data_IF_406216471026
#
_entry.id   IF_406216471026
#
_cell.length_a   1.000
_cell.length_b   1.000
_cell.length_c   1.000
_cell.angle_alpha   90.00
_cell.angle_beta   90.00
_cell.angle_gamma   90.00
#
_symmetry.space_group_name_H-M   'P 1'
#
loop_
_entity.id
_entity.type
_entity.pdbx_description
1 polymer ?
#
# COMPACT_ATOMS: atom_id res chain seq x y z
N UNK A 1 -31.81 -57.82 5.89
CA UNK A 1 -30.45 -57.82 5.38
C UNK A 1 -31.14 -56.32 4.57
N UNK A 2 -30.47 -55.34 4.81
CA UNK A 2 -30.91 -54.26 3.80
C UNK A 2 -29.38 -53.98 3.63
N UNK A 3 -28.56 -54.04 2.53
CA UNK A 3 -27.60 -53.08 2.07
C UNK A 3 -27.33 -51.37 2.18
N UNK A 4 -25.78 -51.61 2.96
CA UNK A 4 -25.46 -50.13 2.76
C UNK A 4 -24.79 -49.76 1.39
N UNK A 5 -25.25 -49.05 0.90
CA UNK A 5 -24.75 -47.84 -0.22
C UNK A 5 -23.86 -46.68 0.37
N UNK A 6 -22.87 -47.20 0.74
CA UNK A 6 -22.23 -45.84 1.25
C UNK A 6 -21.71 -45.28 -0.18
N UNK A 7 -22.34 -44.22 -0.64
CA UNK A 7 -22.46 -43.21 -1.94
C UNK A 7 -20.80 -42.43 -1.48
N UNK A 8 -19.95 -42.45 -1.57
CA UNK A 8 -18.39 -41.58 -1.09
C UNK A 8 -18.91 -40.29 -2.33
N UNK A 9 -18.50 -39.28 -1.73
CA UNK A 9 -19.36 -37.58 -2.18
C UNK A 9 -17.85 -37.31 -2.37
N UNK A 10 -17.67 -37.56 -3.68
CA UNK A 10 -16.35 -36.47 -4.33
C UNK A 10 -17.05 -35.59 -4.35
N UNK A 11 -15.63 -34.82 -3.33
CA UNK A 11 -15.22 -33.62 -2.98
C UNK A 11 -15.11 -32.93 -4.55
N UNK A 12 -15.46 -31.68 -5.11
CA UNK A 12 -15.11 -31.34 -6.30
C UNK A 12 -13.40 -30.61 -6.28
N UNK A 13 -12.81 -31.54 -6.64
CA UNK A 13 -11.51 -30.69 -7.04
C UNK A 13 -11.37 -29.23 -7.21
N UNK A 14 -10.70 -28.60 -6.24
CA UNK A 14 -10.64 -26.85 -6.33
C UNK A 14 -9.66 -26.94 -7.74
N UNK A 15 -10.36 -25.99 -8.24
CA UNK A 15 -9.84 -24.99 -9.65
C UNK A 15 -8.73 -24.40 -9.18
N UNK A 16 -7.34 -24.64 -9.46
CA UNK A 16 -6.62 -23.70 -8.45
C UNK A 16 -6.84 -22.34 -8.91
N UNK A 17 -6.70 -21.35 -7.98
CA UNK A 17 -6.85 -20.30 -8.09
C UNK A 17 -5.72 -19.48 -8.94
N UNK A 18 -5.82 -18.87 -10.08
CA UNK A 18 -5.09 -18.66 -11.22
C UNK A 18 -3.82 -17.63 -10.32
N UNK A 19 -2.87 -17.88 -10.39
CA UNK A 19 -1.79 -17.15 -9.64
C UNK A 19 -1.94 -15.32 -9.43
N UNK A 20 -1.80 -14.68 -8.73
CA UNK A 20 -2.26 -13.24 -8.33
C UNK A 20 -0.78 -12.99 -9.24
N UNK A 21 -0.70 -11.84 -10.13
CA UNK A 21 -0.04 -11.25 -10.82
C UNK A 21 0.60 -9.89 -10.30
N UNK A 22 1.30 -9.45 -9.62
CA UNK A 22 1.58 -7.99 -9.10
C UNK A 22 2.31 -7.17 -10.06
N UNK A 23 2.32 -5.49 -10.39
CA UNK A 23 3.05 -4.66 -11.30
C UNK A 23 3.09 -3.47 -10.66
N UNK A 24 4.57 -3.60 -10.01
CA UNK A 24 4.81 -2.67 -8.60
C UNK A 24 5.29 -1.63 -9.58
N UNK A 25 6.10 -1.38 -10.88
CA UNK A 25 6.92 -0.80 -11.83
C UNK A 25 6.23 0.63 -11.91
N UNK A 26 5.08 0.59 -12.57
CA UNK A 26 3.87 2.00 -12.20
C UNK A 26 4.01 3.02 -10.79
N UNK A 27 4.58 2.59 -9.73
CA UNK A 27 4.24 2.59 -8.46
C UNK A 27 5.40 2.98 -7.61
N UNK A 28 6.75 2.43 -8.73
CA UNK A 28 8.25 2.57 -8.49
C UNK A 28 8.61 3.89 -9.14
N UNK A 29 8.15 3.87 -10.17
CA UNK A 29 8.88 5.28 -11.21
C UNK A 29 7.38 5.97 -11.32
N UNK A 30 6.76 6.36 -11.24
CA UNK A 30 5.76 7.06 -11.61
C UNK A 30 4.92 7.13 -12.60
N UNK A 31 5.30 5.87 -13.28
CA UNK A 31 4.72 6.10 -14.93
C UNK A 31 3.74 5.34 -15.42
N UNK A 32 2.79 5.34 -16.10
CA UNK A 32 1.74 4.00 -16.53
C UNK A 32 1.17 3.81 -15.10
N UNK A 33 1.06 4.55 -14.62
CA UNK A 33 -0.40 4.89 -13.68
C UNK A 33 -2.03 4.78 -14.42
N UNK A 34 -2.30 3.34 -13.93
CA UNK A 34 -4.05 3.28 -14.32
C UNK A 34 -5.30 4.33 -13.47
N UNK A 35 -5.79 4.45 -13.87
CA UNK A 35 -7.06 5.73 -13.08
C UNK A 35 -7.86 4.97 -12.40
N UNK A 36 -7.23 3.85 -11.67
CA UNK A 36 -7.80 3.23 -10.41
C UNK A 36 -6.92 3.51 -9.05
N UNK A 37 -5.62 4.30 -9.13
CA UNK A 37 -4.69 4.72 -8.05
C UNK A 37 -5.60 5.64 -7.14
N UNK A 38 -5.39 5.28 -5.75
CA UNK A 38 -5.79 6.32 -4.63
C UNK A 38 -4.29 6.23 -3.93
N UNK A 39 -4.61 7.46 -3.31
CA UNK A 39 -3.17 7.76 -2.83
C UNK A 39 -3.85 8.18 -1.14
N UNK A 40 -3.76 7.74 0.00
CA UNK A 40 -3.41 8.15 1.25
C UNK A 40 -2.65 8.86 1.95
N UNK A 41 -1.90 10.24 2.27
CA UNK A 41 -0.70 10.78 2.55
C UNK A 41 -1.50 10.76 4.31
N UNK A 42 -0.39 9.87 4.67
CA UNK A 42 -0.26 9.70 6.65
C UNK A 42 1.02 11.08 6.87
N UNK A 43 0.78 10.92 8.28
CA UNK A 43 1.45 12.06 8.94
C UNK A 43 3.01 11.86 9.10
N UNK A 44 3.55 11.62 7.89
CA UNK A 44 5.06 11.41 7.67
C UNK A 44 5.75 12.57 7.00
N UNK A 45 6.56 13.46 7.30
CA UNK A 45 6.95 13.62 5.94
C UNK A 45 7.28 13.22 4.69
N UNK A 46 7.23 14.27 3.83
CA UNK A 46 7.15 13.88 2.04
C UNK A 46 8.72 13.64 2.16
N UNK A 47 9.26 12.71 1.64
CA UNK A 47 11.08 12.55 1.62
C UNK A 47 10.96 12.10 -0.07
N UNK A 48 9.82 11.98 -0.90
CA UNK A 48 9.90 11.64 -1.94
C UNK A 48 10.37 12.67 -3.10
N UNK A 49 11.03 12.22 -4.20
CA UNK A 49 11.90 13.18 -5.22
C UNK A 49 10.53 13.94 -5.58
N UNK A 50 10.53 15.25 -5.81
CA UNK A 50 9.39 16.47 -6.00
C UNK A 50 8.47 15.65 -7.64
N UNK A 51 9.50 15.38 -8.29
CA UNK A 51 8.98 15.33 -9.73
C UNK A 51 7.86 14.45 -9.84
N UNK A 52 8.65 13.14 -8.68
CA UNK A 52 7.92 11.38 -8.93
C UNK A 52 6.43 11.85 -7.51
N UNK A 53 6.82 12.92 -6.32
CA UNK A 53 5.97 12.93 -5.69
C UNK A 53 4.14 13.11 -6.52
N UNK A 54 4.69 14.05 -6.95
CA UNK A 54 3.83 15.02 -8.14
C UNK A 54 3.22 14.50 -8.87
N UNK A 55 3.64 13.67 -9.75
CA UNK A 55 3.37 12.76 -10.64
C UNK A 55 2.73 11.59 -10.24
N UNK A 56 2.49 10.98 -8.91
CA UNK A 56 1.98 9.80 -8.06
C UNK A 56 0.53 11.06 -7.79
N UNK A 57 0.59 12.06 -6.92
CA UNK A 57 -0.64 12.63 -6.64
C UNK A 57 -1.53 13.23 -7.41
N UNK A 58 -0.74 13.82 -8.31
CA UNK A 58 -1.54 14.80 -9.48
C UNK A 58 -2.12 13.69 -10.36
N UNK A 59 -2.05 12.65 -10.44
CA UNK A 59 -2.20 11.27 -11.34
C UNK A 59 -3.06 9.99 -10.67
N UNK A 60 -3.22 10.73 -9.37
CA UNK A 60 -4.02 10.10 -8.50
C UNK A 60 -5.53 9.93 -9.26
N UNK A 61 -6.65 9.02 -8.85
CA UNK A 61 -8.12 9.07 -8.66
C UNK A 61 -8.39 10.02 -7.82
N UNK A 62 -7.74 9.63 -6.71
CA UNK A 62 -8.47 10.29 -5.15
C UNK A 62 -6.99 10.29 -4.51
N UNK A 63 -7.34 11.83 -3.45
CA UNK A 63 -6.13 11.63 -2.99
C UNK A 63 -6.91 11.94 -1.50
N UNK A 64 -6.40 11.00 -0.74
CA UNK A 64 -6.25 11.47 0.74
C UNK A 64 -5.48 12.45 1.61
N UNK A 65 -5.56 13.16 2.39
CA UNK A 65 -5.06 13.72 3.56
C UNK A 65 -5.43 13.00 4.84
N UNK A 66 -4.55 12.31 5.72
CA UNK A 66 -5.36 11.99 6.94
C UNK A 66 -4.83 12.61 8.34
N UNK A 67 -5.71 13.36 9.07
CA UNK A 67 -4.92 13.54 9.89
C UNK A 67 -3.96 14.88 9.89
N UNK A 68 -2.60 14.52 10.73
CA UNK A 68 -1.34 15.42 10.34
C UNK A 68 -0.70 15.11 9.27
N UNK A 69 -1.21 14.48 8.28
CA UNK A 69 -0.82 14.48 6.65
C UNK A 69 -1.63 15.27 6.18
N UNK A 70 -2.74 16.20 6.51
CA UNK A 70 -2.89 17.83 5.78
C UNK A 70 -1.68 18.39 6.48
N UNK A 71 -0.99 19.00 7.46
CA UNK A 71 -0.19 19.48 7.92
C UNK A 71 0.67 19.14 6.56
N UNK A 72 1.39 17.75 6.33
CA UNK A 72 2.80 17.80 5.36
C UNK A 72 2.02 18.00 3.90
N UNK A 73 1.07 17.96 3.46
CA UNK A 73 0.41 18.27 1.98
C UNK A 73 0.49 19.73 1.98
N UNK A 74 0.09 20.60 3.59
CA UNK A 74 0.33 22.06 3.39
C UNK A 74 1.48 22.68 3.15
N UNK A 75 2.65 22.07 4.13
CA UNK A 75 4.15 22.52 4.13
C UNK A 75 4.88 22.49 2.66
N UNK A 76 4.16 20.88 2.23
CA UNK A 76 4.80 21.37 0.78
C UNK A 76 4.59 21.82 -0.09
N UNK A 77 3.08 22.31 -0.44
CA UNK A 77 2.36 23.28 -1.36
C UNK A 77 3.35 24.88 -0.92
N UNK A 78 3.52 25.35 0.40
CA UNK A 78 3.69 26.57 0.90
C UNK A 78 5.55 26.13 0.48
N UNK A 79 5.94 25.50 0.71
CA UNK A 79 7.37 25.17 0.11
C UNK A 79 7.94 25.31 -1.36
N UNK A 80 6.73 24.63 -2.18
CA UNK A 80 6.78 24.92 -3.69
C UNK A 80 6.22 25.58 -4.35
N UNK A 81 5.58 26.86 -4.05
CA UNK A 81 4.84 27.70 -4.53
C UNK A 81 5.19 28.08 -5.84
N UNK A 82 6.10 28.43 -5.57
CA UNK A 82 7.09 28.80 -6.91
C UNK A 82 7.27 27.63 -8.25
N UNK A 83 7.07 26.21 -7.94
CA UNK A 83 7.53 25.68 -8.60
C UNK A 83 6.51 25.03 -9.57
N UNK A 84 7.33 24.72 -10.76
CA UNK A 84 5.83 23.39 -11.72
C UNK A 84 5.25 22.46 -11.33
N UNK A 85 6.13 22.09 -10.27
CA UNK A 85 5.29 21.23 -9.36
C UNK A 85 4.00 21.31 -8.49
N UNK A 86 3.37 21.92 -8.74
CA UNK A 86 2.04 22.18 -8.13
C UNK A 86 1.05 20.86 -7.82
N UNK A 87 0.77 20.35 -6.55
CA UNK A 87 0.04 19.73 -6.39
C UNK A 87 -1.58 20.02 -6.11
N UNK A 88 -2.31 18.69 -6.67
CA UNK A 88 -3.71 19.01 -6.51
C UNK A 88 -4.20 19.25 -5.29
N UNK A 89 -5.06 19.76 -4.16
CA UNK A 89 -5.63 19.47 -3.32
C UNK A 89 -6.12 18.56 -3.16
N UNK A 90 -5.90 17.70 -1.72
CA UNK A 90 -6.64 16.81 -1.41
C UNK A 90 -8.03 16.21 -1.57
N UNK A 91 -8.65 15.28 -2.64
CA UNK A 91 -10.20 14.96 -2.33
C UNK A 91 -10.97 14.81 -0.98
N UNK A 92 -10.04 14.16 -0.30
CA UNK A 92 -10.58 13.74 0.98
C UNK A 92 -9.65 14.31 2.32
N UNK A 93 -9.92 15.07 2.77
CA UNK A 93 -9.20 15.47 4.49
C UNK A 93 -10.39 14.08 5.78
N UNK A 94 -9.53 13.51 6.23
CA UNK A 94 -10.05 12.36 7.34
C UNK A 94 -9.09 12.62 8.13
N UNK A 95 -9.69 12.44 9.59
CA UNK A 95 -8.66 12.09 11.02
C UNK A 95 -10.44 11.99 12.04
N UNK A 96 -9.50 12.35 13.42
CA UNK A 96 -9.80 12.61 14.60
C UNK A 96 -9.23 14.36 14.50
N UNK A 97 -8.50 14.62 13.55
CA UNK A 97 -7.62 15.99 13.54
C UNK A 97 -7.35 16.59 15.12
N UNK A 98 -6.47 15.62 15.91
CA UNK A 98 -5.70 15.72 16.96
C UNK A 98 -4.37 16.13 17.00
N UNK A 99 -3.66 16.03 15.54
CA UNK A 99 -2.38 16.18 14.73
C UNK A 99 -2.64 17.01 13.94
N UNK A 100 -3.76 17.24 12.90
CA UNK A 100 -3.76 18.54 12.58
C UNK A 100 -3.89 19.85 12.86
N UNK A 101 -3.02 20.80 12.72
CA UNK A 101 -2.79 22.42 13.23
C UNK A 101 -4.05 23.11 12.96
N UNK A 102 -3.77 24.05 12.92
CA UNK A 102 -5.07 25.14 12.74
C UNK A 102 -5.12 25.77 11.53
N UNK A 103 -4.23 26.34 11.25
CA UNK A 103 -3.38 26.71 9.35
C UNK A 103 -3.59 25.68 8.43
N UNK A 104 -3.53 24.60 9.03
CA UNK A 104 -3.63 23.72 7.47
C UNK A 104 -4.69 23.10 7.92
N UNK A 105 -5.51 23.67 8.58
CA UNK A 105 -7.48 22.93 8.28
C UNK A 105 -7.91 24.34 7.95
N UNK A 106 -7.64 25.63 7.88
CA UNK A 106 -7.94 26.63 7.75
C UNK A 106 -7.54 27.04 6.26
N UNK A 107 -6.31 27.01 5.71
CA UNK A 107 -6.11 26.72 4.37
C UNK A 107 -6.83 25.85 3.63
N UNK A 108 -6.72 24.30 3.68
CA UNK A 108 -7.60 23.53 3.04
C UNK A 108 -9.28 23.81 3.10
N UNK A 109 -9.82 24.47 4.18
CA UNK A 109 -10.93 25.39 4.20
C UNK A 109 -11.41 26.10 2.92
N UNK A 110 -9.87 27.17 2.69
CA UNK A 110 -10.17 28.40 2.04
C UNK A 110 -9.66 27.79 0.63
N UNK A 111 -9.38 26.54 0.24
CA UNK A 111 -9.47 26.12 -1.02
C UNK A 111 -10.73 25.81 -1.63
N UNK A 112 -11.45 25.48 -0.55
CA UNK A 112 -13.18 24.89 -0.75
C UNK A 112 -13.58 26.11 -1.02
N UNK A 113 -13.90 27.52 -1.08
CA UNK A 113 -14.34 28.78 -1.21
C UNK A 113 -13.28 29.00 -2.32
N UNK A 114 -12.52 28.59 -2.85
CA UNK A 114 -12.64 29.64 -3.82
C UNK A 114 -12.87 29.15 -5.27
N UNK A 115 -13.92 29.84 -5.90
CA UNK A 115 -15.29 30.22 -6.79
C UNK A 115 -14.26 30.47 -8.22
N UNK A 116 -13.71 29.34 -8.97
CA UNK A 116 -12.88 29.52 -10.33
C UNK A 116 -12.57 27.86 -11.06
N UNK A 117 -11.80 26.87 -10.11
CA UNK A 117 -11.73 25.85 -10.58
C UNK A 117 -12.90 24.96 -10.85
N UNK A 118 -13.53 25.75 -12.31
CA UNK A 118 -14.94 24.23 -12.91
C UNK A 118 -14.27 23.13 -13.03
N UNK A 119 -15.06 22.10 -12.17
CA UNK A 119 -14.46 20.77 -12.62
C UNK A 119 -13.38 19.72 -11.17
N UNK A 120 -13.47 20.24 -10.15
CA UNK A 120 -12.92 19.67 -8.84
C UNK A 120 -14.02 18.82 -8.05
N UNK A 121 -14.16 17.33 -7.80
CA UNK A 121 -15.03 17.19 -7.33
C UNK A 121 -15.04 17.79 -5.33
N UNK A 122 -16.21 17.22 -4.98
CA UNK A 122 -16.30 18.55 -3.73
C UNK A 122 -15.77 17.57 -3.01
N UNK A 123 -14.60 18.25 -2.22
CA UNK A 123 -13.50 18.47 -1.39
C UNK A 123 -14.12 18.32 -0.31
N UNK A 124 -14.22 16.75 0.58
CA UNK A 124 -14.95 16.78 2.15
C UNK A 124 -13.70 16.45 2.92
N UNK A 125 -13.63 17.00 4.38
CA UNK A 125 -13.47 17.30 5.44
C UNK A 125 -14.41 15.84 5.83
N UNK A 126 -14.05 14.63 6.40
CA UNK A 126 -14.62 13.92 7.19
C UNK A 126 -14.01 13.49 8.66
N UNK A 127 -14.36 13.50 9.24
CA UNK A 127 -13.94 13.80 10.93
C UNK A 127 -14.39 12.56 11.29
N UNK A 128 -13.37 11.65 11.97
CA UNK A 128 -13.65 9.88 12.15
C UNK A 128 -13.17 10.41 13.65
N UNK A 129 -13.67 10.15 14.22
CA UNK A 129 -13.82 10.09 16.16
C UNK A 129 -13.29 8.72 16.53
N UNK A 130 -13.87 7.51 16.19
CA UNK A 130 -13.29 6.41 16.34
C UNK A 130 -11.89 6.20 16.97
N UNK A 131 -11.69 5.64 18.16
CA UNK A 131 -10.51 5.42 18.48
C UNK A 131 -10.05 3.82 19.17
N UNK A 132 -10.91 3.06 18.14
CA UNK A 132 -10.51 2.05 17.97
C UNK A 132 -9.81 1.16 16.65
N UNK A 133 -9.68 2.53 15.82
CA UNK A 133 -8.67 2.13 14.50
C UNK A 133 -7.99 3.41 14.23
N UNK A 134 -6.58 2.62 13.76
CA UNK A 134 -6.05 3.73 13.22
C UNK A 134 -6.36 4.37 12.26
N UNK A 135 -6.16 5.92 11.70
CA UNK A 135 -6.35 6.99 11.09
C UNK A 135 -6.26 6.54 10.03
N UNK A 136 -5.19 5.85 9.60
CA UNK A 136 -5.00 4.98 7.93
C UNK A 136 -5.88 3.64 8.05
N UNK A 137 -6.51 3.32 8.59
CA UNK A 137 -7.25 2.13 8.99
C UNK A 137 -8.81 2.74 8.25
N UNK A 138 -9.01 4.03 9.35
CA UNK A 138 -10.05 5.12 8.92
C UNK A 138 -10.71 5.49 7.97
N UNK A 139 -9.47 5.66 6.86
CA UNK A 139 -9.15 6.30 5.76
C UNK A 139 -10.08 5.44 4.57
N UNK A 140 -9.67 4.41 4.67
CA UNK A 140 -9.51 3.06 3.95
C UNK A 140 -11.51 3.03 4.18
N UNK A 141 -11.65 2.96 5.12
CA UNK A 141 -13.18 2.65 5.44
C UNK A 141 -13.97 4.31 4.63
N UNK A 142 -13.38 5.29 4.70
CA UNK A 142 -14.03 6.60 4.42
C UNK A 142 -14.21 6.28 2.89
N UNK A 143 -12.63 5.95 2.33
CA UNK A 143 -12.62 5.50 0.82
C UNK A 143 -14.18 4.54 -0.03
N UNK A 144 -14.71 3.43 0.85
CA UNK A 144 -15.58 2.65 0.83
C UNK A 144 -17.04 3.08 0.86
N UNK A 145 -16.90 4.04 1.76
CA UNK A 145 -18.64 4.75 1.99
C UNK A 145 -18.81 6.01 1.41
N UNK A 146 -17.58 6.36 0.46
CA UNK A 146 -17.62 7.22 -0.73
C UNK A 146 -17.79 6.57 -2.07
N UNK A 147 -17.94 5.35 -2.03
CA UNK A 147 -18.09 4.22 -3.32
C UNK A 147 -16.81 4.53 -4.26
N UNK A 148 -15.68 4.74 -3.51
CA UNK A 148 -14.54 4.41 -4.26
C UNK A 148 -13.84 3.05 -4.59
N UNK A 149 -13.95 2.29 -3.35
CA UNK A 149 -14.20 0.69 -3.66
C UNK A 149 -14.31 0.12 -4.82
N UNK A 150 -15.65 0.69 -5.60
CA UNK A 150 -15.92 0.84 -7.19
C UNK A 150 -15.19 1.38 -8.23
N UNK A 151 -14.22 1.85 -7.78
CA UNK A 151 -13.64 2.93 -8.59
C UNK A 151 -12.34 2.67 -8.46
N UNK A 152 -11.68 2.09 -7.42
CA UNK A 152 -10.07 1.77 -7.24
C UNK A 152 -9.73 0.46 -7.35
N UNK A 153 -8.15 0.31 -8.43
CA UNK A 153 -7.56 -0.90 -8.34
C UNK A 153 -6.73 -1.17 -6.98
N UNK A 154 -6.07 0.06 -6.74
CA UNK A 154 -5.22 -0.01 -6.06
C UNK A 154 -4.93 1.32 -5.21
N UNK A 155 -4.53 1.12 -3.68
CA UNK A 155 -4.20 2.30 -2.73
C UNK A 155 -3.19 2.23 -2.58
N UNK A 156 -2.00 3.77 -2.59
CA UNK A 156 -0.71 3.76 -2.24
C UNK A 156 -0.91 4.32 -1.14
N UNK A 157 -0.35 4.22 -0.01
CA UNK A 157 -0.14 4.77 1.57
C UNK A 157 1.21 5.05 1.50
N UNK A 158 1.37 6.88 1.69
CA UNK A 158 2.58 7.42 1.45
C UNK A 158 2.64 7.18 2.76
N UNK A 159 3.83 6.62 3.50
CA UNK A 159 4.02 6.55 4.93
C UNK A 159 5.74 6.86 4.86
N UNK A 160 6.56 6.06 6.31
CA UNK A 160 7.67 6.07 6.30
C UNK A 160 8.03 4.95 7.10
N UNK A 161 9.15 4.06 6.94
CA UNK A 161 9.65 2.84 7.56
C UNK A 161 10.48 3.35 8.54
N UNK A 162 10.54 4.07 9.40
CA UNK A 162 11.19 5.26 10.48
C UNK A 162 10.51 5.44 11.07
N UNK A 163 11.37 5.76 12.41
CA UNK A 163 10.41 6.87 13.90
C UNK A 163 9.84 5.74 14.75
N UNK A 164 8.46 5.95 14.97
CA UNK A 164 7.51 5.68 15.82
C UNK A 164 6.98 3.81 15.08
N UNK A 165 7.70 2.86 16.37
CA UNK A 165 7.66 1.53 15.76
C UNK A 165 6.33 1.06 16.05
N UNK A 166 5.70 1.61 16.33
CA UNK A 166 3.97 1.38 16.61
C UNK A 166 2.97 1.71 15.35
N UNK A 167 3.04 2.83 14.82
CA UNK A 167 2.65 3.16 13.85
C UNK A 167 3.26 1.95 12.56
N UNK A 168 4.34 1.93 12.28
CA UNK A 168 4.49 0.97 11.32
C UNK A 168 3.81 -0.14 11.76
N UNK A 169 3.75 -0.69 12.66
CA UNK A 169 3.36 -2.62 12.99
C UNK A 169 1.49 -1.81 12.66
N UNK A 170 1.01 -0.83 13.36
CA UNK A 170 -0.42 -0.38 12.81
C UNK A 170 -0.66 -0.13 11.45
N UNK A 171 0.06 0.60 10.45
CA UNK A 171 0.40 0.77 8.92
C UNK A 171 0.45 -1.23 8.77
N UNK A 172 0.86 -2.02 8.84
CA UNK A 172 1.21 -3.25 8.45
C UNK A 172 -0.23 -4.04 8.94
N UNK A 173 -0.11 -3.64 10.35
CA UNK A 173 -1.80 -4.51 10.70
C UNK A 173 -3.13 -4.13 9.67
N UNK A 174 -3.28 -2.72 9.00
CA UNK A 174 -3.94 -2.18 7.94
C UNK A 174 -3.85 -3.22 6.67
N UNK A 175 -2.80 -3.37 6.26
CA UNK A 175 -2.65 -4.43 5.06
C UNK A 175 -3.52 -5.55 5.43
N UNK A 176 -3.14 -6.21 6.94
CA UNK A 176 -4.32 -7.42 6.93
C UNK A 176 -5.77 -7.03 6.97
N UNK A 177 -6.24 -5.63 7.58
CA UNK A 177 -7.74 -5.40 6.90
C UNK A 177 -8.50 -5.14 6.02
N UNK A 178 -7.49 -4.83 5.05
CA UNK A 178 -7.75 -3.73 4.22
C UNK A 178 -8.55 -4.75 3.08
N UNK A 179 -8.43 -6.33 2.71
CA UNK A 179 -9.23 -6.96 1.88
C UNK A 179 -10.89 -6.99 2.52
N UNK A 180 -11.09 -6.98 3.71
CA UNK A 180 -12.33 -6.89 4.52
C UNK A 180 -12.60 -5.34 4.11
N UNK A 181 -11.98 -4.37 4.03
CA UNK A 181 -12.55 -3.00 4.08
C UNK A 181 -12.54 -3.01 2.21
N UNK A 182 -12.08 -3.00 1.57
CA UNK A 182 -11.87 -2.92 0.07
C UNK A 182 -11.41 -4.33 -0.67
N UNK A 183 -13.01 -4.85 -0.50
CA UNK A 183 -12.37 -5.83 -1.26
C UNK A 183 -11.78 -5.96 -2.82
N UNK A 184 -10.97 -6.62 -3.29
CA UNK A 184 -10.71 -6.47 -4.66
C UNK A 184 -9.81 -5.26 -4.96
N UNK A 185 -9.60 -4.40 -3.81
CA UNK A 185 -8.25 -3.16 -4.16
C UNK A 185 -6.86 -3.78 -3.65
N UNK A 186 -5.99 -3.34 -4.16
CA UNK A 186 -4.57 -3.78 -3.17
C UNK A 186 -4.34 -2.67 -2.78
N UNK A 187 -3.55 -2.65 -1.49
CA UNK A 187 -3.41 -1.79 -0.51
C UNK A 187 -1.53 -1.70 -0.52
N UNK A 188 -0.48 -0.90 -0.89
CA UNK A 188 0.26 -0.53 -0.63
C UNK A 188 0.98 0.32 0.47
N UNK A 189 2.08 0.06 1.19
CA UNK A 189 3.13 1.37 1.55
C UNK A 189 4.33 1.96 1.23
N UNK A 190 4.23 2.84 1.00
CA UNK A 190 5.26 3.10 0.04
C UNK A 190 6.26 4.44 0.88
N UNK A 191 6.82 4.15 1.77
CA UNK A 191 8.32 5.07 2.15
C UNK A 191 8.97 5.77 1.20
N UNK A 192 10.00 6.52 1.73
CA UNK A 192 10.78 7.19 0.29
C UNK A 192 11.95 5.98 -0.19
N UNK A 193 12.09 4.72 0.27
CA UNK A 193 13.04 4.22 -0.03
C UNK A 193 12.70 2.63 -0.70
N UNK A 194 11.04 2.44 -0.25
CA UNK A 194 10.62 1.15 -0.31
C UNK A 194 9.19 1.02 -0.79
N UNK A 195 8.78 -0.18 -0.95
CA UNK A 195 6.99 -0.37 -1.27
C UNK A 195 7.05 -1.88 -0.97
N UNK A 196 6.02 -1.66 -0.12
CA UNK A 196 5.61 -2.93 0.49
C UNK A 196 3.98 -3.21 0.70
N UNK A 197 3.80 -4.94 0.54
CA UNK A 197 2.36 -4.93 0.49
C UNK A 197 2.60 -6.35 1.28
N UNK A 198 0.96 -6.95 1.32
CA UNK A 198 0.49 -8.05 1.70
C UNK A 198 0.45 -9.28 0.78
N UNK A 199 1.41 -10.25 0.63
CA UNK A 199 0.85 -11.75 0.04
C UNK A 199 0.23 -12.53 0.82
N UNK A 200 -0.81 -13.17 0.63
CA UNK A 200 -1.81 -13.89 0.91
C UNK A 200 -1.36 -14.94 0.41
N UNK A 201 -2.15 -16.43 1.47
CA UNK A 201 -2.39 -17.97 0.51
C UNK A 201 -2.44 -17.61 -0.65
N UNK A 202 -1.42 -18.64 -1.37
CA UNK A 202 -1.90 -18.79 -2.98
C UNK A 202 -0.52 -18.70 -3.49
N UNK A 203 -0.50 -18.56 -4.74
CA UNK A 203 0.41 -18.06 -5.80
C UNK A 203 0.43 -17.25 -6.32
N UNK A 204 1.96 -16.44 -6.28
CA UNK A 204 2.16 -15.09 -6.90
C UNK A 204 3.25 -14.95 -7.81
N UNK A 205 3.07 -14.05 -8.47
CA UNK A 205 4.02 -13.78 -9.31
C UNK A 205 4.80 -12.26 -9.64
N UNK A 206 5.64 -11.51 -9.27
CA UNK A 206 6.10 -10.32 -8.90
C UNK A 206 7.00 -9.90 -10.35
N UNK A 207 6.63 -9.22 -10.94
CA UNK A 207 7.31 -8.47 -12.40
C UNK A 207 8.32 -7.77 -11.73
N UNK A 208 9.72 -7.93 -11.47
CA UNK A 208 10.62 -7.01 -11.11
C UNK A 208 11.18 -6.09 -12.10
N UNK A 209 10.98 -4.66 -12.27
CA UNK A 209 11.65 -3.89 -12.41
C UNK A 209 13.26 -4.20 -13.20
N UNK A 210 13.59 -3.90 -14.26
CA UNK A 210 15.04 -5.05 -14.90
C UNK A 210 16.29 -4.13 -13.99
N UNK A 211 15.46 -2.29 -13.49
CA UNK A 211 16.88 -1.88 -12.93
C UNK A 211 17.32 -2.19 -11.75
N UNK A 212 16.38 -2.68 -10.87
CA UNK A 212 16.40 -3.54 -9.42
C UNK A 212 17.18 -4.51 -9.61
N UNK A 213 16.57 -5.44 -10.33
CA UNK A 213 17.76 -6.71 -10.67
C UNK A 213 19.14 -6.12 -11.12
N UNK A 214 19.43 -5.41 -11.73
CA UNK A 214 20.58 -4.83 -12.47
C UNK A 214 21.50 -4.11 -11.02
N UNK A 215 20.62 -3.49 -10.94
CA UNK A 215 21.87 -2.91 -9.21
C UNK A 215 21.59 -3.36 -8.43
N UNK A 216 20.90 -4.57 -7.99
CA UNK A 216 21.01 -5.85 -7.12
C UNK A 216 19.98 -5.06 -5.63
N UNK A 217 18.75 -4.37 -6.08
CA UNK A 217 18.08 -3.84 -4.86
C UNK A 217 17.80 -4.98 -3.99
N UNK A 218 17.78 -4.90 -2.74
CA UNK A 218 17.10 -5.90 -1.58
C UNK A 218 15.64 -6.49 -2.12
N UNK A 219 15.09 -7.53 -1.92
CA UNK A 219 13.62 -7.17 -1.07
C UNK A 219 13.75 -8.28 -0.04
N UNK A 220 12.24 -8.63 0.56
CA UNK A 220 12.09 -9.40 2.01
C UNK A 220 10.82 -10.33 1.79
N UNK A 221 10.46 -11.03 2.60
CA UNK A 221 9.53 -11.98 3.18
C UNK A 221 9.40 -12.19 4.32
N UNK A 222 8.70 -11.52 5.10
CA UNK A 222 8.67 -11.39 6.77
C UNK A 222 6.65 -12.13 7.08
N UNK A 223 7.07 -12.72 7.76
CA UNK A 223 5.82 -13.43 8.41
C UNK A 223 5.49 -12.81 9.77
N UNK A 224 4.44 -11.77 9.28
CA UNK A 224 3.87 -11.04 10.87
C UNK A 224 2.41 -11.64 11.21
N UNK A 225 2.51 -11.94 12.03
CA UNK A 225 1.36 -12.85 13.26
C UNK A 225 1.06 -14.16 13.21
N UNK A 226 1.66 -15.45 11.96
CA UNK A 226 1.77 -16.02 12.18
C UNK A 226 2.94 -16.61 10.95
N UNK A 227 3.39 -17.79 11.41
CA UNK A 227 4.56 -18.61 10.55
C UNK A 227 3.49 -19.15 9.24
N UNK A 228 4.63 -19.72 8.13
CA UNK A 228 4.15 -20.21 6.91
C UNK A 228 5.10 -20.86 6.48
N UNK A 229 4.67 -21.85 5.64
CA UNK A 229 5.24 -22.50 4.22
C UNK A 229 5.31 -21.71 3.40
N UNK A 230 6.71 -21.36 2.71
CA UNK A 230 7.19 -20.82 1.96
C UNK A 230 7.95 -21.36 0.49
N UNK A 231 7.46 -21.33 -0.85
CA UNK A 231 8.44 -21.36 -1.72
C UNK A 231 8.90 -19.95 -2.71
N UNK A 232 9.94 -19.85 -3.14
CA UNK A 232 9.92 -18.76 -3.93
C UNK A 232 10.93 -19.35 -5.02
N UNK A 233 10.86 -18.51 -6.67
CA UNK A 233 11.81 -19.37 -8.00
C UNK A 233 12.18 -17.79 -7.90
N UNK A 234 13.40 -17.34 -8.38
CA UNK A 234 13.89 -15.70 -9.29
C UNK A 234 14.63 -14.63 -7.86
N UNK A 235 14.64 -15.57 -6.81
CA UNK A 235 15.51 -14.86 -6.07
C UNK A 235 16.44 -15.19 -6.03
N UNK A 236 18.03 -14.47 -5.80
CA UNK A 236 19.18 -14.93 -5.34
C UNK A 236 19.22 -16.32 -4.24
N UNK A 237 18.40 -15.80 -3.48
CA UNK A 237 18.23 -17.26 -1.86
C UNK A 237 16.77 -18.16 -2.22
N UNK A 238 16.75 -18.69 -3.30
CA UNK A 238 14.84 -18.92 -3.09
C UNK A 238 14.84 -19.96 -1.78
N UNK A 239 13.80 -19.57 -1.15
CA UNK A 239 13.34 -20.66 -0.20
C UNK A 239 12.29 -21.77 -0.88
N UNK A 240 12.70 -22.97 -0.24
CA UNK A 240 12.54 -24.33 -1.35
C UNK A 240 11.09 -25.29 0.30
N UNK A 241 10.83 -24.21 1.35
CA UNK A 241 9.70 -24.63 2.21
C UNK A 241 10.15 -25.63 2.78
N UNK A 242 11.29 -26.30 3.33
CA UNK A 242 11.64 -26.85 4.17
C UNK A 242 11.62 -26.51 5.16
N UNK A 243 11.81 -25.49 5.76
CA UNK A 243 11.79 -24.85 7.03
C UNK A 243 10.70 -23.76 7.01
N UNK A 244 9.31 -23.23 7.78
CA UNK A 244 8.66 -22.34 7.96
C UNK A 244 9.27 -20.92 7.89
N UNK A 245 9.04 -20.00 7.17
CA UNK A 245 9.16 -18.74 7.59
C UNK A 245 8.09 -18.44 9.14
N UNK A 246 9.36 -18.16 10.28
CA UNK A 246 8.73 -17.79 11.81
C UNK A 246 9.38 -17.00 12.20
N UNK A 247 9.01 -15.75 13.07
CA UNK A 247 9.57 -14.70 14.14
C UNK A 247 10.31 -15.66 15.20
N UNK A 248 11.16 -16.12 15.70
CA UNK A 248 12.55 -16.68 16.64
C UNK A 248 12.73 -17.94 16.19
N UNK A 249 12.36 -17.84 14.61
CA UNK A 249 12.98 -18.42 13.77
C UNK A 249 13.80 -18.18 12.19
N UNK A 250 13.35 -18.63 11.06
CA UNK A 250 13.79 -18.18 9.89
C UNK A 250 12.88 -16.76 9.67
N UNK A 251 13.15 -15.62 8.70
CA UNK A 251 12.95 -14.85 8.29
C UNK A 251 13.42 -13.85 7.18
N UNK A 252 12.55 -13.81 5.84
CA UNK A 252 14.09 -13.97 4.32
C UNK A 252 14.04 -12.26 4.80
N UNK A 253 15.20 -11.93 5.17
CA UNK A 253 15.54 -10.46 4.74
C UNK A 253 16.54 -10.43 4.02
N UNK A 254 17.07 -9.26 3.31
CA UNK A 254 18.58 -8.98 2.71
C UNK A 254 18.21 -9.58 1.52
N UNK A 255 17.46 -10.19 0.94
CA UNK A 255 17.29 -11.02 -0.28
C UNK A 255 17.43 -9.75 -1.79
N UNK A 256 17.79 -10.37 -2.83
CA UNK A 256 17.51 -10.07 -4.05
C UNK A 256 17.27 -10.96 -4.84
N UNK A 257 17.37 -10.11 -6.11
CA UNK A 257 16.87 -11.19 -7.83
C UNK A 257 17.62 -11.30 -8.35
N UNK A 258 17.00 -12.49 -8.88
CA UNK A 258 17.97 -13.26 -9.91
C UNK A 258 17.45 -13.03 -11.44
N UNK A 259 16.44 -13.30 -11.29
CA UNK A 259 15.66 -12.66 -12.60
C UNK A 259 14.80 -11.18 -12.60
N UNK A 260 14.29 -10.74 -13.60
CA UNK A 260 13.27 -9.87 -13.90
C UNK A 260 11.44 -10.28 -12.87
N UNK A 261 11.70 -11.47 -12.36
CA UNK A 261 10.33 -12.24 -12.37
C UNK A 261 10.53 -13.42 -11.03
N UNK A 262 9.75 -13.00 -9.95
CA UNK A 262 9.93 -13.59 -8.40
C UNK A 262 8.62 -14.69 -8.96
N UNK A 263 8.47 -15.82 -8.20
CA UNK A 263 7.45 -16.70 -7.87
C UNK A 263 7.54 -17.03 -6.64
N UNK A 264 6.17 -16.89 -5.96
CA UNK A 264 5.68 -17.50 -3.92
C UNK A 264 4.85 -18.19 -4.56
N UNK A 265 4.59 -19.30 -3.80
CA UNK A 265 3.48 -20.13 -3.11
C UNK A 265 3.62 -20.13 -1.72
N UNK A 266 2.96 -19.55 -0.95
CA UNK A 266 2.54 -19.78 0.40
C UNK A 266 1.57 -19.94 0.77
N UNK A 267 1.34 -20.69 2.10
CA UNK A 267 -0.50 -21.35 2.61
C UNK A 267 -0.08 -20.28 3.88
N UNK A 268 0.40 -18.89 4.41
CA UNK A 268 0.21 -17.98 5.00
C UNK A 268 0.71 -16.73 4.69
N UNK A 269 -0.13 -15.49 5.02
CA UNK A 269 0.21 -14.27 4.77
C UNK A 269 1.76 -13.53 4.85
N UNK A 270 1.84 -12.85 3.95
CA UNK A 270 3.61 -12.44 4.20
C UNK A 270 3.88 -11.37 3.59
N UNK A 271 4.56 -10.26 4.78
CA UNK A 271 4.76 -9.41 4.44
C UNK A 271 5.88 -9.12 2.69
N UNK A 272 5.46 -8.89 1.86
CA UNK A 272 6.71 -8.62 1.17
C UNK A 272 6.89 -7.19 1.21
N UNK A 273 8.25 -6.91 1.37
CA UNK A 273 9.16 -5.52 0.82
C UNK A 273 9.99 -5.41 0.16
N UNK A 274 10.39 -4.41 -1.35
CA UNK A 274 10.96 -4.12 -1.50
C UNK A 274 11.63 -2.35 -2.14
N UNK A 275 13.27 -2.86 -2.21
CA UNK A 275 14.06 -1.16 -2.21
C UNK A 275 13.48 -0.64 -3.53
N UNK A 276 13.32 0.42 -3.71
CA UNK A 276 12.95 0.99 -4.53
C UNK A 276 14.05 2.64 -5.35
N UNK A 277 15.13 2.65 -4.22
CA UNK A 277 16.32 3.22 -4.43
C UNK A 277 17.35 2.67 -4.58
N UNK A 278 18.95 2.69 -5.20
CA UNK A 278 19.95 2.23 -4.32
C UNK A 278 20.40 2.48 -3.02
N UNK A 279 21.08 1.24 -2.61
CA UNK A 279 21.62 1.59 -1.45
C UNK A 279 22.46 2.42 -0.90
N UNK A 280 22.23 3.35 0.01
CA UNK A 280 22.98 4.07 0.10
C UNK A 280 22.50 5.80 -0.18
N UNK A 281 21.80 5.77 -0.48
CA UNK A 281 20.76 7.38 -0.76
C UNK A 281 20.28 8.04 0.48
#
# INVERSE_FOLDING_TARGET
MPNDDTTSDDMPNGAGAAAKRWLPASLIDGHGLDDGLGIVLLNRPILLEKHYFTTLWNGAKVRVAVDGGTNRWVDWVKGNINSEHLLKPPDLVTGDFDSCNQEAMEYVEQLKCTKGLLYLPTRQIVHTPDQNATDFTKSLKVLKSHGYDKQLSRVLALCESSGRLDQIMANINTLYLADGILPGVDVFLRSSNSLSWLVRPGEHTIDIPQRLVSERIWCSLVPIGQGCQCTTDGLRWNLDGSRPLQFGSIVSTSNTYATNRVRITTDGPLLWSMGTTPKDM
#
